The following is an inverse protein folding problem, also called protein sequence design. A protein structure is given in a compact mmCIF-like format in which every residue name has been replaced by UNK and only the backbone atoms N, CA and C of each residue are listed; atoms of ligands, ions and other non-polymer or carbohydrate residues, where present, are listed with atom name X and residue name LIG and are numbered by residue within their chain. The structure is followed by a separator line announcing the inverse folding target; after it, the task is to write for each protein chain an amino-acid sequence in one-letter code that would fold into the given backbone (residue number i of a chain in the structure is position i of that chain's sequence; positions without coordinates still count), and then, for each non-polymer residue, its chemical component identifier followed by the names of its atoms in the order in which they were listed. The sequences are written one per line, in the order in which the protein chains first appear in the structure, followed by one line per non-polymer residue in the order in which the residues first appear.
data_IF_767184688873
#
_entry.id   IF_767184688873
#
_cell.length_a   1.000
_cell.length_b   1.000
_cell.length_c   1.000
_cell.angle_alpha   90.00
_cell.angle_beta   90.00
_cell.angle_gamma   90.00
#
_symmetry.space_group_name_H-M   'P 1'
#
loop_
_entity.id
_entity.type
_entity.pdbx_description
1 polymer ?
#
# COMPACT_ATOMS: atom_id res chain seq x y z
N UNK A 1 5.05 23.73 15.97
CA UNK A 1 3.81 23.06 15.72
C UNK A 1 3.87 21.60 15.52
N UNK A 2 2.33 20.97 16.26
CA UNK A 2 2.44 19.98 16.16
C UNK A 2 1.68 19.37 14.82
N UNK A 3 1.57 18.22 14.13
CA UNK A 3 0.76 18.26 13.06
C UNK A 3 -0.17 16.97 12.92
N UNK A 4 -1.60 17.05 12.55
CA UNK A 4 -2.33 15.83 12.22
C UNK A 4 -1.97 14.89 12.04
N UNK A 5 -1.30 14.59 11.53
CA UNK A 5 -0.19 13.34 10.65
C UNK A 5 0.41 12.74 11.99
N UNK A 6 1.08 13.45 12.27
CA UNK A 6 1.95 13.16 13.76
C UNK A 6 1.31 12.44 15.23
N UNK A 7 -0.12 12.91 15.22
CA UNK A 7 -1.01 12.64 16.08
C UNK A 7 -1.34 11.11 15.23
N UNK A 8 -1.76 11.07 14.20
CA UNK A 8 -2.34 10.16 13.89
C UNK A 8 -0.90 8.69 13.67
N UNK A 9 -0.16 9.22 13.68
CA UNK A 9 1.42 8.07 13.69
C UNK A 9 0.79 8.02 15.22
N UNK A 10 1.22 8.77 16.29
CA UNK A 10 1.48 8.05 17.34
C UNK A 10 0.19 7.13 17.86
N UNK A 11 -0.89 7.88 17.20
CA UNK A 11 -2.13 6.87 17.38
C UNK A 11 -2.69 5.22 16.91
N UNK A 12 -0.97 5.03 15.96
CA UNK A 12 -1.38 3.71 15.58
C UNK A 12 -0.06 3.29 15.61
N UNK A 13 -0.58 1.84 15.84
CA UNK A 13 1.01 0.84 16.21
C UNK A 13 1.54 0.37 15.10
N UNK A 14 2.23 0.85 14.16
CA UNK A 14 3.29 0.72 13.18
C UNK A 14 4.12 -0.02 13.40
N UNK A 15 5.14 -1.54 13.13
CA UNK A 15 6.29 -1.53 12.59
C UNK A 15 7.20 -0.34 12.98
N UNK A 16 8.85 -0.57 13.23
CA UNK A 16 9.78 0.14 12.74
C UNK A 16 9.89 1.09 11.66
N UNK A 17 10.08 -0.05 10.79
CA UNK A 17 10.58 0.56 9.12
C UNK A 17 9.44 1.82 8.96
N UNK A 18 7.63 1.31 9.21
CA UNK A 18 6.94 2.64 8.62
C UNK A 18 7.01 3.87 9.38
N UNK A 19 7.67 3.40 10.97
CA UNK A 19 7.90 4.65 11.58
C UNK A 19 8.47 5.84 11.46
N UNK A 20 9.92 5.34 10.97
CA UNK A 20 11.14 5.76 10.63
C UNK A 20 11.10 6.40 9.09
N UNK A 21 10.56 5.90 8.25
CA UNK A 21 9.32 6.20 7.05
C UNK A 21 8.49 7.74 7.53
N UNK A 22 8.03 7.69 8.31
CA UNK A 22 6.85 8.72 8.61
C UNK A 22 7.28 9.80 9.82
N UNK A 23 8.65 9.46 10.07
CA UNK A 23 9.50 10.71 11.21
C UNK A 23 10.23 10.98 10.36
N UNK A 24 10.97 10.55 8.40
CA UNK A 24 11.55 11.25 7.91
C UNK A 24 10.24 12.19 7.00
N UNK A 25 9.09 11.77 6.71
CA UNK A 25 7.90 12.46 6.07
C UNK A 25 8.21 13.46 6.98
N UNK A 26 7.73 13.92 8.03
CA UNK A 26 7.04 14.66 9.24
C UNK A 26 8.44 15.67 9.30
N UNK A 27 9.87 14.92 9.06
CA UNK A 27 10.90 15.88 9.23
C UNK A 27 11.10 16.57 8.04
N UNK A 28 11.01 16.33 6.98
CA UNK A 28 11.10 16.87 5.36
C UNK A 28 9.84 17.85 5.42
N UNK A 29 8.97 17.40 5.67
CA UNK A 29 7.93 18.22 5.79
C UNK A 29 8.57 19.66 6.46
N UNK A 30 8.35 19.69 7.57
CA UNK A 30 8.92 21.11 8.28
C UNK A 30 9.78 21.47 8.20
N UNK A 31 10.97 20.64 7.24
CA UNK A 31 12.11 21.82 6.99
C UNK A 31 11.58 22.14 5.25
N UNK A 32 10.48 22.34 4.89
CA UNK A 32 10.07 22.53 3.29
C UNK A 32 10.36 21.66 2.60
N UNK A 33 10.99 20.66 2.87
CA UNK A 33 11.47 20.04 1.32
C UNK A 33 10.19 18.99 0.47
N UNK A 34 8.88 19.52 0.55
CA UNK A 34 7.82 18.64 0.46
C UNK A 34 7.87 17.82 -0.58
N UNK A 35 9.05 17.60 -1.42
CA UNK A 35 9.30 16.51 -2.49
C UNK A 35 9.42 14.99 -1.73
N UNK A 36 10.23 15.57 -1.08
CA UNK A 36 10.96 14.47 -0.28
C UNK A 36 10.02 13.69 0.71
N UNK A 37 8.82 14.75 1.20
CA UNK A 37 8.23 14.48 2.08
C UNK A 37 7.12 13.36 2.15
N UNK A 38 6.47 13.47 0.77
CA UNK A 38 5.85 12.76 -0.16
C UNK A 38 6.11 11.53 -0.87
N UNK A 39 7.48 11.44 -0.88
CA UNK A 39 7.84 10.24 -0.98
C UNK A 39 8.10 9.83 -0.07
N UNK A 40 8.73 10.27 1.27
CA UNK A 40 8.55 9.03 2.38
C UNK A 40 6.94 8.57 2.85
N UNK A 41 6.07 9.23 2.66
CA UNK A 41 4.48 9.33 3.38
C UNK A 41 3.87 8.64 1.88
N UNK A 42 4.61 8.13 0.67
CA UNK A 42 4.04 7.59 0.07
C UNK A 42 4.90 5.82 0.25
N UNK A 43 6.33 6.02 0.70
CA UNK A 43 6.86 4.36 0.97
C UNK A 43 6.58 4.07 2.60
N UNK A 44 6.15 4.86 2.88
CA UNK A 44 5.33 4.27 4.34
C UNK A 44 3.82 3.61 4.72
N UNK A 45 3.19 4.10 3.33
CA UNK A 45 1.97 3.78 2.18
C UNK A 45 1.69 2.51 2.38
N UNK A 46 2.82 2.10 1.54
CA UNK A 46 3.18 0.96 0.47
C UNK A 46 3.82 -0.02 1.76
N UNK A 47 4.65 0.21 2.76
CA UNK A 47 5.02 -0.57 3.65
C UNK A 47 4.12 -0.94 4.74
N UNK A 48 3.36 0.05 4.73
CA UNK A 48 2.14 -0.62 5.64
C UNK A 48 1.28 -1.78 4.72
N UNK A 49 0.72 -1.68 2.99
CA UNK A 49 0.34 -2.56 2.53
C UNK A 49 0.76 -3.48 2.81
N UNK A 50 2.09 -3.40 2.00
CA UNK A 50 3.39 -5.24 2.13
C UNK A 50 2.67 -5.49 3.22
N UNK A 51 3.60 -5.15 4.72
CA UNK A 51 3.05 -5.89 5.40
C UNK A 51 1.75 -6.33 6.39
N UNK A 52 0.63 -5.68 5.54
CA UNK A 52 -0.74 -6.35 5.74
C UNK A 52 -0.88 -7.11 5.10
N UNK A 53 -0.09 -7.47 3.99
CA UNK A 53 -0.20 -8.19 2.53
C UNK A 53 0.50 -9.33 3.66
N UNK A 54 1.42 -9.92 3.98
CA UNK A 54 2.19 -10.51 4.81
C UNK A 54 1.57 -11.20 5.85
N UNK A 55 1.02 -10.30 6.42
CA UNK A 55 0.61 -10.87 8.01
C UNK A 55 -1.09 -11.41 7.38
N UNK A 56 -1.91 -11.52 6.85
CA UNK A 56 -2.91 -11.15 6.72
C UNK A 56 -3.45 -12.54 5.76
N UNK A 57 -4.27 -13.12 5.40
CA UNK A 57 -5.65 -13.81 5.63
C UNK A 57 -5.87 -13.94 4.09
N UNK A 58 -5.04 -14.50 3.38
CA UNK A 58 -5.55 -15.34 2.09
C UNK A 58 -7.09 -15.36 1.58
N UNK A 59 -7.38 -13.84 0.56
CA UNK A 59 -8.32 -14.54 0.35
C UNK A 59 -9.28 -15.95 -0.09
N UNK A 60 -10.39 -15.96 -0.19
CA UNK A 60 -11.21 -17.75 -0.37
C UNK A 60 -10.91 -18.20 -1.72
N UNK A 61 -11.10 -17.17 -3.18
CA UNK A 61 -11.43 -17.55 -4.36
C UNK A 61 -9.51 -17.12 -5.07
N UNK A 62 -8.49 -16.88 -4.28
CA UNK A 62 -6.95 -17.39 -4.12
C UNK A 62 -6.11 -18.61 -3.74
N UNK A 63 -5.68 -19.05 -4.45
CA UNK A 63 -5.34 -20.77 -4.37
C UNK A 63 -4.03 -20.76 -3.71
N UNK A 64 -3.62 -21.54 -2.62
CA UNK A 64 -2.63 -21.15 -1.68
C UNK A 64 -1.23 -20.82 -2.52
N UNK A 65 -0.81 -21.59 -3.78
CA UNK A 65 -0.06 -21.01 -4.37
C UNK A 65 0.50 -20.09 -5.20
N UNK A 66 -0.89 -19.22 -5.69
CA UNK A 66 -1.01 -17.94 -6.00
C UNK A 66 -0.70 -16.67 -4.66
N UNK A 67 -1.31 -17.14 -3.73
CA UNK A 67 -1.09 -16.27 -2.89
C UNK A 67 0.55 -16.73 -1.84
N UNK A 68 1.06 -17.39 -1.62
CA UNK A 68 2.63 -17.89 -1.30
C UNK A 68 3.54 -17.33 -2.73
N UNK A 69 3.24 -17.04 -3.95
CA UNK A 69 3.35 -16.13 -4.98
C UNK A 69 4.15 -15.42 -5.03
N UNK A 70 2.47 -14.69 -4.45
CA UNK A 70 2.49 -12.99 -4.17
C UNK A 70 3.37 -12.82 -3.21
N UNK A 71 3.14 -13.07 -2.01
CA UNK A 71 4.20 -13.12 -0.98
C UNK A 71 5.55 -13.18 -0.93
N UNK A 72 6.16 -14.34 -1.68
CA UNK A 72 7.49 -14.65 -2.32
C UNK A 72 7.70 -13.16 -2.71
N UNK A 73 7.07 -12.57 -3.64
CA UNK A 73 7.44 -11.30 -4.85
C UNK A 73 7.24 -10.15 -3.88
N UNK A 74 6.50 -9.99 -3.07
CA UNK A 74 6.82 -8.49 -1.77
C UNK A 74 7.86 -8.83 -0.82
N UNK A 75 8.76 -10.28 -1.16
CA UNK A 75 9.98 -10.56 -0.21
C UNK A 75 11.04 -9.62 -1.42
N UNK A 76 10.72 -9.35 -2.37
CA UNK A 76 11.97 -9.47 -3.34
C UNK A 76 12.21 -7.77 -3.42
N UNK A 77 13.07 -7.18 -2.85
CA UNK A 77 13.31 -5.48 -2.57
C UNK A 77 13.63 -4.74 -3.72
N UNK A 78 13.62 -5.60 -5.09
CA UNK A 78 13.46 -4.53 -6.39
C UNK A 78 12.34 -4.35 -7.55
N UNK A 79 11.53 -5.18 -6.55
CA UNK A 79 9.80 -5.34 -6.85
C UNK A 79 8.93 -5.19 -6.24
N UNK A 80 9.04 -4.56 -4.62
CA UNK A 80 7.94 -5.55 -4.04
C UNK A 80 6.97 -3.92 -3.69
N UNK A 81 7.64 -2.95 -3.97
CA UNK A 81 6.34 -1.52 -4.63
C UNK A 81 5.69 -2.08 -5.33
N UNK A 82 6.16 -2.28 -7.21
CA UNK A 82 5.19 -2.39 -7.85
C UNK A 82 4.31 -3.75 -7.39
N UNK A 83 4.83 -4.82 -7.18
CA UNK A 83 3.80 -6.00 -6.48
C UNK A 83 2.55 -5.88 -5.76
N UNK A 84 3.01 -4.78 -4.89
CA UNK A 84 2.13 -4.12 -3.75
C UNK A 84 1.30 -3.56 -4.20
N UNK A 85 1.74 -2.33 -5.33
CA UNK A 85 0.33 -1.37 -6.23
C UNK A 85 -0.19 -2.51 -6.72
N UNK A 86 0.01 -3.71 -7.65
CA UNK A 86 -0.36 -4.15 -8.35
C UNK A 86 -1.46 -5.43 -7.78
N UNK A 87 -1.42 -6.02 -6.09
CA UNK A 87 -2.38 -6.24 -5.60
C UNK A 87 -3.34 -4.79 -4.52
N UNK A 88 -3.12 -4.10 -4.55
CA UNK A 88 -3.59 -2.99 -4.00
C UNK A 88 -4.64 -2.57 -5.75
N UNK A 89 -4.38 -2.46 -6.96
CA UNK A 89 -5.20 -2.52 -7.95
C UNK A 89 -6.22 -3.42 -8.29
N UNK A 90 -5.98 -4.86 -7.87
CA UNK A 90 -6.54 -6.06 -8.35
C UNK A 90 -7.54 -6.32 -7.35
N UNK A 91 -8.85 -5.70 -8.78
CA UNK A 91 -10.20 -6.25 -8.49
C UNK A 91 -10.81 -7.50 -8.23
N UNK A 92 -12.22 -7.29 -7.73
CA UNK A 92 -12.74 -8.86 -8.11
C UNK A 92 -12.95 -8.90 -9.55
N UNK A 93 -13.36 -10.16 -10.01
CA UNK A 93 -13.80 -11.09 -10.92
C UNK A 93 -14.96 -11.55 -10.78
N UNK A 94 -16.19 -11.72 -12.28
CA UNK A 94 -17.48 -12.04 -11.86
C UNK A 94 -17.85 -12.49 -12.81
N UNK A 95 -17.95 -13.57 -12.89
CA UNK A 95 -18.76 -14.28 -14.53
C UNK A 95 -19.61 -14.23 -14.39
N UNK A 96 -20.10 -13.47 -15.97
CA UNK A 96 -21.39 -12.83 -16.52
C UNK A 96 -22.25 -13.65 -16.31
N UNK A 97 -22.12 -15.16 -16.82
CA UNK A 97 -23.27 -15.91 -16.97
C UNK A 97 -23.43 -16.54 -15.92
N UNK A 98 -22.60 -17.03 -15.00
CA UNK A 98 -23.31 -17.79 -13.48
C UNK A 98 -23.53 -16.68 -12.66
N UNK A 99 -22.98 -15.49 -12.35
CA UNK A 99 -23.04 -14.34 -11.66
C UNK A 99 -22.42 -14.32 -10.23
N UNK A 100 -21.30 -15.40 -10.59
CA UNK A 100 -20.79 -15.96 -9.40
C UNK A 100 -19.31 -15.40 -9.19
N UNK A 101 -18.58 -14.83 -7.94
CA UNK A 101 -17.13 -14.25 -8.17
C UNK A 101 -16.48 -14.92 -8.16
N UNK A 102 -15.41 -15.05 -8.93
CA UNK A 102 -14.24 -16.07 -9.89
C UNK A 102 -13.24 -15.12 -9.28
N UNK A 103 -12.72 -14.33 -9.02
CA UNK A 103 -11.37 -13.93 -8.50
C UNK A 103 -11.77 -12.91 -7.35
N UNK A 104 -10.90 -13.81 -6.01
CA UNK A 104 -10.85 -11.82 -4.99
C UNK A 104 -9.89 -10.78 -4.99
N UNK A 105 -10.15 -9.18 -4.92
CA UNK A 105 -9.35 -8.36 -4.33
C UNK A 105 -8.31 -9.09 -3.50
N UNK A 106 -7.62 -8.49 -3.03
CA UNK A 106 -6.45 -8.82 -2.09
C UNK A 106 -6.92 -7.56 -0.67
N UNK A 107 -6.98 -6.30 -1.49
CA UNK A 107 -7.79 -5.29 -0.78
C UNK A 107 -9.12 -5.38 -0.61
N UNK A 108 -10.23 -5.46 0.11
CA UNK A 108 -11.54 -5.06 0.15
C UNK A 108 -11.87 -3.29 -0.22
N UNK A 109 -11.12 -2.81 -1.03
CA UNK A 109 -11.62 -1.17 -1.18
C UNK A 109 -12.16 -0.75 -2.89
N UNK A 110 -12.86 0.31 -2.57
CA UNK A 110 -13.96 0.80 -3.85
C UNK A 110 -12.52 1.16 -4.35
N UNK A 111 -13.32 1.16 -6.09
CA UNK A 111 -12.46 1.83 -6.96
C UNK A 111 -12.56 3.34 -6.83
N UNK A 112 -12.91 4.20 -6.25
CA UNK A 112 -12.35 6.04 -5.91
C UNK A 112 -11.31 5.51 -4.99
N UNK A 113 -10.99 4.72 -4.22
CA UNK A 113 -10.12 4.39 -3.44
C UNK A 113 -8.82 4.10 -3.84
N UNK A 114 -9.09 3.16 -4.68
CA UNK A 114 -7.79 2.62 -6.08
C UNK A 114 -7.86 3.37 -6.75
N UNK A 115 -8.22 4.85 -7.42
CA UNK A 115 -8.02 5.58 -8.26
C UNK A 115 -7.08 6.43 -7.42
N UNK A 116 -7.69 6.89 -5.86
CA UNK A 116 -6.92 7.97 -5.17
C UNK A 116 -5.69 7.40 -5.29
N UNK A 117 -5.44 6.13 -4.67
CA UNK A 117 -3.98 5.61 -4.77
C UNK A 117 -2.62 5.33 -5.68
N UNK A 118 -3.68 5.35 -7.35
CA UNK A 118 -3.00 5.55 -8.64
C UNK A 118 -2.65 6.90 -8.59
N UNK A 119 -3.56 8.06 -8.14
CA UNK A 119 -3.02 9.41 -8.29
C UNK A 119 -1.87 9.69 -7.43
N UNK A 120 -1.45 9.15 -6.28
CA UNK A 120 -0.94 9.67 -5.17
C UNK A 120 0.97 8.90 -6.11
N UNK A 121 0.73 7.42 -6.72
CA UNK A 121 1.83 7.26 -7.61
C UNK A 121 2.35 7.81 -8.10
N UNK A 122 1.45 8.79 -9.20
CA UNK A 122 1.91 9.50 -10.04
C UNK A 122 2.44 11.07 -9.81
N UNK A 123 1.93 11.16 -8.63
CA UNK A 123 2.15 12.53 -8.01
C UNK A 123 3.34 12.20 -7.24
N UNK A 124 4.05 10.70 -6.89
CA UNK A 124 5.24 10.43 -6.19
C UNK A 124 6.05 10.39 -7.23
N UNK A 125 5.99 10.19 -8.58
CA UNK A 125 6.86 10.13 -9.65
C UNK A 125 7.56 11.58 -10.15
N UNK A 126 6.68 12.57 -10.10
CA UNK A 126 6.67 13.70 -10.15
C UNK A 126 7.36 14.35 -9.53
N UNK A 127 7.76 14.10 -8.31
CA UNK A 127 8.84 14.00 -6.86
C UNK A 127 10.28 13.63 -7.55
N UNK A 128 9.95 12.15 -8.17
CA UNK A 128 11.65 11.63 -8.03
C UNK A 128 12.18 11.77 -9.58
#
# INVERSE_FOLDING_TARGET
MKLKIESWIAENNFSEDVSVLFTDAVTCYKAGANRASLLFSYLALLTILKERIISGTKPSLITQGEWDNLIAKLHNEDQWESNVFDAVQRREKIDMTTRSRTKDPIFNITENLRQQIRYWKDRRNDCA
#
